data_IF_291365771631
#
_entry.id   IF_291365771631
#
_cell.length_a   1.000
_cell.length_b   1.000
_cell.length_c   1.000
_cell.angle_alpha   90.00
_cell.angle_beta   90.00
_cell.angle_gamma   90.00
#
_symmetry.space_group_name_H-M   'P 1'
#
loop_
_entity.id
_entity.type
_entity.pdbx_description
1 polymer ?
#
# COMPACT_ATOMS: atom_id res chain seq x y z
N UNK A 1 21.68 -20.33 1.39
CA UNK A 1 21.37 -19.06 0.61
C UNK A 1 19.83 -18.98 2.06
N UNK A 2 20.12 -17.74 3.31
CA UNK A 2 19.15 -17.42 3.29
C UNK A 2 17.75 -16.95 2.68
N UNK A 3 16.52 -17.77 2.70
CA UNK A 3 15.57 -16.81 2.20
C UNK A 3 14.93 -15.80 3.13
N UNK A 4 14.39 -14.44 2.27
CA UNK A 4 13.59 -13.42 3.05
C UNK A 4 12.23 -13.76 3.27
N UNK A 5 12.03 -14.15 4.19
CA UNK A 5 9.91 -14.08 4.18
C UNK A 5 9.49 -12.91 3.80
N UNK A 6 8.34 -13.45 3.29
CA UNK A 6 7.89 -11.92 2.98
C UNK A 6 7.28 -11.19 4.01
N UNK A 7 6.40 -11.76 4.73
CA UNK A 7 6.71 -10.58 6.04
C UNK A 7 7.43 -9.76 6.45
N UNK A 8 8.36 -10.22 6.67
CA UNK A 8 10.38 -9.26 7.02
C UNK A 8 10.28 -8.06 5.71
N UNK A 9 9.88 -8.62 4.59
CA UNK A 9 10.39 -7.97 3.34
C UNK A 9 9.24 -6.82 3.61
N UNK A 10 8.06 -7.12 3.68
CA UNK A 10 6.78 -6.36 3.69
C UNK A 10 6.90 -5.08 5.30
N UNK A 11 7.75 -6.08 5.80
CA UNK A 11 8.01 -4.61 7.14
C UNK A 11 9.06 -3.61 6.86
N UNK A 12 9.77 -4.62 6.46
CA UNK A 12 11.03 -3.40 6.18
C UNK A 12 10.72 -2.43 4.68
N UNK A 13 10.21 -3.28 3.91
CA UNK A 13 9.59 -1.76 3.31
C UNK A 13 8.52 -0.64 3.84
N UNK A 14 7.36 -0.83 4.61
CA UNK A 14 6.92 -0.38 5.62
C UNK A 14 7.90 0.67 6.12
N UNK A 15 8.65 0.72 6.69
CA UNK A 15 10.11 1.47 7.13
C UNK A 15 9.82 2.84 6.41
N UNK A 16 10.08 2.54 5.10
CA UNK A 16 10.20 3.78 4.10
C UNK A 16 8.92 4.11 3.43
N UNK A 17 7.57 3.53 3.46
CA UNK A 17 6.56 4.26 3.55
C UNK A 17 5.65 5.03 4.24
N UNK A 18 5.65 4.41 5.74
CA UNK A 18 4.98 4.78 6.88
C UNK A 18 6.04 6.45 6.79
N UNK A 19 4.81 7.64 7.53
CA UNK A 19 4.96 9.12 7.99
C UNK A 19 5.74 9.19 9.16
N UNK A 20 5.93 8.10 10.20
CA UNK A 20 6.34 7.65 11.41
C UNK A 20 5.67 6.36 11.53
N UNK A 21 6.88 5.59 11.66
CA UNK A 21 6.82 3.91 11.68
C UNK A 21 6.78 3.67 13.19
N UNK A 22 6.91 4.14 14.26
CA UNK A 22 7.02 4.45 15.65
C UNK A 22 5.82 4.97 16.18
N UNK A 23 4.50 5.34 15.03
CA UNK A 23 3.28 6.09 15.92
C UNK A 23 2.44 4.38 16.02
N UNK A 24 1.43 4.78 16.98
CA UNK A 24 0.22 3.87 17.41
C UNK A 24 -0.56 3.50 16.22
N UNK A 25 -0.57 4.29 15.63
CA UNK A 25 -1.51 4.84 13.94
C UNK A 25 -0.70 4.52 12.77
N UNK A 26 -0.06 4.04 12.54
CA UNK A 26 0.97 4.67 11.47
C UNK A 26 0.31 4.75 10.26
N UNK A 27 0.89 5.39 9.45
CA UNK A 27 -0.09 5.82 8.21
C UNK A 27 0.94 6.11 6.81
N UNK A 28 0.61 5.39 5.88
CA UNK A 28 1.38 5.82 4.53
C UNK A 28 1.20 7.17 4.14
N UNK A 29 2.56 7.84 3.53
CA UNK A 29 2.87 9.09 3.38
C UNK A 29 2.19 8.75 1.90
N UNK A 30 1.24 10.45 1.42
CA UNK A 30 0.60 10.34 0.15
C UNK A 30 1.84 10.19 -0.70
N UNK A 31 2.63 10.52 -0.51
CA UNK A 31 3.91 10.89 -1.71
C UNK A 31 4.38 9.36 -2.20
N UNK A 32 4.29 8.22 -1.10
CA UNK A 32 5.23 7.14 -1.11
C UNK A 32 3.99 5.75 -1.61
N UNK A 33 2.62 6.17 -1.88
CA UNK A 33 2.17 5.60 -1.94
C UNK A 33 2.57 4.29 -3.64
N UNK A 34 3.00 5.65 -4.34
CA UNK A 34 3.37 4.57 -5.87
C UNK A 34 4.88 5.21 -5.89
N UNK A 35 5.69 4.90 -4.89
CA UNK A 35 7.20 4.95 -5.18
C UNK A 35 7.70 3.81 -6.10
N UNK A 36 9.09 4.60 -6.85
CA UNK A 36 9.18 4.07 -7.94
C UNK A 36 10.13 2.92 -7.24
N UNK A 37 10.04 1.14 -7.38
CA UNK A 37 11.23 0.61 -7.30
C UNK A 37 12.51 1.11 -7.24
N UNK A 38 13.60 1.84 -8.00
CA UNK A 38 14.51 2.81 -8.08
C UNK A 38 14.53 3.74 -6.85
N UNK A 39 13.80 4.18 -6.43
CA UNK A 39 13.52 5.10 -5.47
C UNK A 39 13.14 4.41 -3.88
N UNK A 40 12.60 3.03 -4.25
CA UNK A 40 12.43 2.59 -2.27
C UNK A 40 14.01 1.92 -1.93
N UNK A 41 14.46 1.20 -3.12
CA UNK A 41 15.95 0.85 -3.23
C UNK A 41 17.19 1.71 -2.59
N UNK A 42 16.89 3.13 -3.48
CA UNK A 42 17.78 3.27 -2.85
C UNK A 42 17.30 4.49 -1.48
N UNK A 43 16.40 4.63 -1.04
CA UNK A 43 15.86 4.89 0.32
C UNK A 43 16.29 3.93 1.18
N UNK A 44 16.19 2.37 0.88
CA UNK A 44 16.52 1.60 1.80
C UNK A 44 18.24 1.59 1.84
N UNK A 45 18.95 1.43 0.73
CA UNK A 45 20.45 1.86 1.16
C UNK A 45 20.91 3.18 1.97
N UNK A 46 20.01 4.20 1.95
CA UNK A 46 20.30 5.20 2.98
C UNK A 46 20.16 5.35 4.43
N UNK A 47 18.60 4.05 4.63
CA UNK A 47 18.40 3.93 6.00
C UNK A 47 19.81 3.49 6.49
N UNK A 48 20.61 1.97 5.56
CA UNK A 48 21.26 0.93 6.17
C UNK A 48 22.41 1.74 6.40
N UNK A 49 23.13 3.08 5.48
CA UNK A 49 24.25 4.23 5.84
C UNK A 49 23.97 4.41 6.69
N UNK A 50 22.70 4.91 7.00
CA UNK A 50 22.35 5.74 8.61
C UNK A 50 22.69 5.09 9.66
N UNK A 51 22.02 3.74 9.89
CA UNK A 51 21.92 2.70 10.71
C UNK A 51 23.66 2.86 10.78
N UNK A 52 24.66 2.35 10.33
CA UNK A 52 25.90 2.29 10.05
C UNK A 52 26.92 3.28 10.49
N UNK A 53 26.29 4.53 10.01
CA UNK A 53 26.55 5.90 10.68
C UNK A 53 26.57 6.09 11.71
N UNK A 54 25.20 5.95 12.59
CA UNK A 54 24.94 6.13 13.85
C UNK A 54 25.29 5.00 14.84
N UNK A 55 26.25 3.91 14.38
CA UNK A 55 26.42 2.57 14.97
C UNK A 55 24.74 2.00 15.55
N UNK A 56 23.61 2.08 15.04
CA UNK A 56 22.64 1.60 15.88
C UNK A 56 22.83 0.00 15.93
N UNK A 57 22.38 -0.68 16.93
CA UNK A 57 22.34 -1.95 17.59
C UNK A 57 21.41 -2.50 16.87
N UNK A 58 21.52 -2.79 15.23
CA UNK A 58 20.53 -3.62 14.75
C UNK A 58 20.89 -4.71 13.97
N UNK A 59 20.00 -5.46 12.97
CA UNK A 59 20.41 -6.71 12.22
C UNK A 59 20.01 -6.14 10.91
N UNK A 60 21.52 -5.48 10.34
CA UNK A 60 21.55 -4.82 9.20
C UNK A 60 21.19 -6.18 8.11
N UNK A 61 21.32 -7.85 8.08
CA UNK A 61 21.36 -8.63 7.19
C UNK A 61 20.62 -8.61 6.78
N UNK A 62 18.57 -8.40 7.23
CA UNK A 62 17.87 -8.56 6.40
C UNK A 62 17.71 -7.24 5.78
N UNK A 63 17.75 -6.22 5.89
CA UNK A 63 18.05 -4.99 5.37
C UNK A 63 19.04 -5.25 4.26
N UNK A 64 20.14 -6.16 3.70
CA UNK A 64 20.55 -6.25 2.68
C UNK A 64 19.78 -7.12 1.68
N UNK A 65 19.38 -8.19 2.50
CA UNK A 65 18.57 -9.19 2.36
C UNK A 65 17.52 -8.76 1.09
N UNK A 66 16.60 -8.02 1.72
CA UNK A 66 15.41 -6.90 1.33
C UNK A 66 15.90 -5.94 0.19
N UNK A 67 16.95 -5.22 -0.03
CA UNK A 67 17.36 -4.43 -1.29
C UNK A 67 17.99 -5.75 -2.57
N UNK A 68 18.23 -7.00 -1.77
CA UNK A 68 18.41 -7.59 -2.85
C UNK A 68 17.48 -8.34 -3.41
N UNK A 69 16.07 -8.76 -2.77
CA UNK A 69 15.13 -9.38 -2.95
C UNK A 69 14.43 -8.58 -4.46
N UNK A 70 14.38 -7.32 -4.00
CA UNK A 70 13.95 -5.73 -4.54
C UNK A 70 14.26 -5.81 -5.92
N UNK A 71 15.92 -5.70 -5.84
CA UNK A 71 16.45 -6.18 -7.09
C UNK A 71 16.04 -7.06 -7.95
N UNK A 72 16.00 -8.02 -7.63
CA UNK A 72 15.28 -9.37 -8.33
C UNK A 72 14.02 -9.58 -8.61
N UNK A 73 13.25 -9.01 -7.88
CA UNK A 73 11.92 -8.70 -7.62
C UNK A 73 11.54 -7.99 -9.32
N UNK A 74 10.31 -8.97 -10.24
CA UNK A 74 9.87 -8.30 -11.53
C UNK A 74 9.02 -7.17 -11.24
N UNK A 75 8.83 -6.23 -12.05
CA UNK A 75 7.90 -4.94 -12.34
C UNK A 75 6.61 -5.23 -11.25
N UNK A 76 6.14 -6.05 -11.79
CA UNK A 76 4.18 -6.55 -11.47
C UNK A 76 4.26 -6.74 -10.45
N UNK A 77 5.16 -7.79 -9.90
CA UNK A 77 5.24 -8.52 -8.07
C UNK A 77 5.72 -7.31 -7.53
N UNK A 78 6.51 -6.40 -7.53
CA UNK A 78 6.62 -5.31 -7.13
C UNK A 78 5.52 -4.42 -6.71
N UNK A 79 4.94 -3.89 -8.03
CA UNK A 79 3.69 -3.00 -7.69
C UNK A 79 2.54 -3.71 -6.94
N UNK A 80 2.34 -5.16 -7.38
CA UNK A 80 1.42 -5.70 -6.06
C UNK A 80 1.99 -5.92 -4.28
N UNK A 81 3.07 -5.88 -4.87
CA UNK A 81 3.23 -5.90 -3.09
C UNK A 81 3.43 -4.73 -2.11
N UNK A 82 3.89 -3.12 -3.06
CA UNK A 82 3.33 -1.99 -2.57
C UNK A 82 1.97 -2.07 -2.41
N UNK A 83 0.86 -2.64 -3.40
CA UNK A 83 -0.33 -2.11 -3.16
C UNK A 83 -0.87 -2.95 -1.93
N UNK A 84 -0.47 -4.25 -1.92
CA UNK A 84 -0.71 -4.93 -0.09
C UNK A 84 -0.47 -4.26 0.99
N UNK A 85 0.93 -3.30 1.06
CA UNK A 85 1.44 -3.25 2.33
C UNK A 85 0.89 -1.41 2.14
N UNK A 86 0.36 -1.06 1.04
CA UNK A 86 -0.29 -0.02 1.23
C UNK A 86 -1.68 -0.16 1.80
N UNK A 87 -2.16 -0.93 1.35
CA UNK A 87 -3.87 -1.66 1.71
C UNK A 87 -3.76 -1.69 3.39
N UNK A 88 -2.57 -2.45 3.53
CA UNK A 88 -2.74 -3.03 5.50
C UNK A 88 -2.86 -1.62 6.16
N UNK A 89 -2.18 -0.33 5.56
CA UNK A 89 -2.06 0.73 6.51
C UNK A 89 -3.11 1.74 6.25
N UNK A 90 -4.06 1.73 4.97
CA UNK A 90 -5.27 2.01 4.63
C UNK A 90 -6.50 1.81 5.10
N UNK A 91 -6.54 0.54 5.41
CA UNK A 91 -7.61 -0.15 6.58
C UNK A 91 -8.32 0.23 7.60
N UNK A 92 -7.94 1.61 7.99
CA UNK A 92 -8.31 2.41 9.28
C UNK A 92 -9.48 3.01 9.22
N UNK A 93 -9.82 3.33 7.56
CA UNK A 93 -10.69 4.36 7.41
C UNK A 93 -12.16 3.45 6.39
N UNK A 94 -12.49 2.57 6.23
CA UNK A 94 -13.31 2.06 5.84
C UNK A 94 -13.41 0.32 5.79
N UNK A 95 -14.04 -0.35 6.42
CA UNK A 95 -14.64 -1.19 6.98
C UNK A 95 -16.41 -0.87 6.85
N UNK A 96 -16.74 -0.10 6.56
CA UNK A 96 -18.55 -0.30 5.73
C UNK A 96 -18.55 0.18 4.47
N UNK A 97 -18.55 -1.01 4.30
CA UNK A 97 -19.63 -1.54 2.45
C UNK A 97 -19.36 -2.79 2.16
N UNK A 98 -20.00 -3.65 3.03
CA UNK A 98 -20.35 -4.93 2.08
C UNK A 98 -20.41 -4.90 0.32
N UNK A 99 -19.62 -5.87 -0.39
CA UNK A 99 -20.05 -6.34 -1.37
C UNK A 99 -21.60 -7.01 -1.77
N UNK A 100 -22.41 -6.04 -2.15
CA UNK A 100 -23.42 -6.54 -3.05
C UNK A 100 -23.66 -6.53 -4.29
N UNK A 101 -22.93 -7.50 -5.61
CA UNK A 101 -22.88 -7.02 -7.04
C UNK A 101 -24.40 -8.00 -7.43
N UNK A 102 -24.91 -7.22 -7.88
CA UNK A 102 -25.84 -7.70 -9.42
C UNK A 102 -27.12 -7.95 -8.80
N UNK A 103 -28.57 -7.27 -8.84
CA UNK A 103 -29.42 -7.59 -10.22
C UNK A 103 -29.76 -6.85 -11.21
N UNK A 104 -29.90 -6.84 -12.39
CA UNK A 104 -30.37 -6.07 -13.51
C UNK A 104 -32.14 -6.02 -13.33
N UNK A 105 -32.55 -5.23 -13.75
CA UNK A 105 -34.01 -4.98 -14.33
C UNK A 105 -34.59 -3.70 -14.63
N UNK A 106 -34.24 -3.33 -16.35
CA UNK A 106 -34.98 -2.31 -17.15
C UNK A 106 -36.44 -2.32 -17.04
N UNK A 107 -37.15 -1.48 -17.00
CA UNK A 107 -38.26 -1.73 -17.75
C UNK A 107 -38.78 0.09 -18.28
N UNK A 108 -39.03 0.51 -19.21
CA UNK A 108 -39.48 1.56 -19.24
C UNK A 108 -40.91 2.00 -19.26
N UNK A 109 -40.79 3.26 -18.41
CA UNK A 109 -42.70 3.10 -18.56
C UNK A 109 -42.93 4.68 -19.20
N UNK A 110 -43.26 4.90 -20.20
CA UNK A 110 -44.18 6.12 -20.34
C UNK A 110 -45.70 6.10 -20.74
N UNK A 111 -45.76 7.19 -19.57
CA UNK A 111 -47.19 6.95 -19.67
C UNK A 111 -47.76 8.57 -20.01
N UNK A 112 -48.91 8.68 -20.19
CA UNK A 112 -49.13 10.62 -20.96
C UNK A 112 -50.28 10.25 -20.56
N UNK A 113 -50.63 12.20 -19.48
CA UNK A 113 -51.59 12.97 -19.52
C UNK A 113 -52.59 12.51 -18.41
N UNK A 114 -53.50 13.38 -17.71
CA UNK A 114 -53.31 15.01 -17.76
C UNK A 114 -54.17 15.81 -16.38
N UNK A 115 -54.20 17.22 -16.55
CA UNK A 115 -55.17 18.02 -15.79
C UNK A 115 -55.15 18.58 -14.65
N UNK A 116 -55.02 19.47 -13.93
CA UNK A 116 -56.02 20.76 -13.88
C UNK A 116 -55.15 21.72 -13.62
N UNK A 117 -55.80 22.86 -14.03
CA UNK A 117 -55.75 24.19 -13.44
C UNK A 117 -57.10 24.35 -12.72
N UNK A 118 -56.71 24.90 -11.08
CA UNK A 118 -57.75 25.39 -10.19
C UNK A 118 -56.57 26.84 -9.45
N UNK A 119 -57.16 28.03 -9.41
CA UNK A 119 -58.25 29.20 -9.92
C UNK A 119 -58.02 30.41 -9.65
#
# INVERSE_FOLDING_TARGET
MNEMKMDNLQFIIAQILLIDPTSEKPRVHPRRKSIKKVQLIKRLEKLVQGYEEFQIDIELDDYYLAIESLKNMQKNDYEELLDEIVLAYSSHSKLTKSKSKNEVSRIPINTVVPSEKIK
#
